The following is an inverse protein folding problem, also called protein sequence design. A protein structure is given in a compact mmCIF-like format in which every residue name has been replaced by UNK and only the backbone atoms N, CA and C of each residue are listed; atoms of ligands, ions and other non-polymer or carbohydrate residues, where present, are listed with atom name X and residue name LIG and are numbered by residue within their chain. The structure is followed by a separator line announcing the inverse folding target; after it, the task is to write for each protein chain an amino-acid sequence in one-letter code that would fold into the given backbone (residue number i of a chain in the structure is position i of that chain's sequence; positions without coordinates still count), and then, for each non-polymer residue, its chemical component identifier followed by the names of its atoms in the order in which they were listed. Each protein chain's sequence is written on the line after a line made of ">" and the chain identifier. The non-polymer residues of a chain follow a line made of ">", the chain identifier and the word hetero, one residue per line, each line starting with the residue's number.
data_IF_887183300765
#
_entry.id   IF_887183300765
#
_cell.length_a   1.000
_cell.length_b   1.000
_cell.length_c   1.000
_cell.angle_alpha   90.00
_cell.angle_beta   90.00
_cell.angle_gamma   90.00
#
_symmetry.space_group_name_H-M   'P 1'
#
loop_
_entity.id
_entity.type
_entity.pdbx_description
1 polymer ?
#
# COMPACT_ATOMS: atom_id res chain seq x y z
N UNK A 1 13.30 -12.25 -14.96
CA UNK A 1 13.25 -12.43 -13.26
C UNK A 1 12.92 -11.07 -13.20
N UNK A 2 12.77 -10.36 -11.91
CA UNK A 2 12.09 -9.21 -11.54
C UNK A 2 13.39 -7.84 -11.18
N UNK A 3 13.62 -7.17 -11.31
CA UNK A 3 14.82 -5.97 -11.19
C UNK A 3 13.55 -5.03 -9.49
N UNK A 4 14.69 -5.44 -8.52
CA UNK A 4 14.81 -4.33 -7.85
C UNK A 4 15.37 -2.85 -8.21
N UNK A 5 14.48 -2.12 -7.41
CA UNK A 5 14.84 -0.81 -7.46
C UNK A 5 14.64 0.11 -6.72
N UNK A 6 15.53 1.20 -6.06
CA UNK A 6 15.33 2.18 -5.42
C UNK A 6 15.03 3.37 -6.31
N UNK A 7 13.35 4.01 -5.42
CA UNK A 7 13.34 5.32 -6.23
C UNK A 7 13.28 6.23 -4.94
N UNK A 8 13.94 7.51 -5.27
CA UNK A 8 13.60 8.87 -4.66
C UNK A 8 12.50 9.12 -4.10
N UNK A 9 12.62 9.51 -3.15
CA UNK A 9 11.22 10.27 -2.68
C UNK A 9 10.90 11.44 -1.69
N UNK A 10 9.91 12.08 -1.94
CA UNK A 10 9.64 12.90 -0.90
C UNK A 10 8.77 12.91 0.64
N UNK A 11 8.76 13.00 1.55
CA UNK A 11 7.73 12.61 2.46
C UNK A 11 6.65 13.54 2.38
N UNK A 12 5.53 12.78 2.41
CA UNK A 12 4.61 13.65 2.57
C UNK A 12 3.81 14.15 4.35
N UNK A 13 3.20 15.18 4.50
CA UNK A 13 3.34 15.61 6.22
C UNK A 13 1.26 15.09 6.41
N UNK A 14 0.66 15.05 5.54
CA UNK A 14 -0.29 14.25 5.62
C UNK A 14 -0.56 13.19 5.42
N UNK A 15 -0.02 11.97 5.47
CA UNK A 15 -0.14 10.77 5.40
C UNK A 15 -0.27 10.16 7.06
N UNK A 16 -1.20 10.28 7.61
CA UNK A 16 -1.35 9.99 9.34
C UNK A 16 -2.90 9.20 8.92
N UNK A 17 -3.17 8.15 9.25
CA UNK A 17 -3.86 7.40 8.85
C UNK A 17 -5.37 7.81 10.33
N UNK A 18 -6.08 7.06 9.80
CA UNK A 18 -6.92 7.59 11.26
C UNK A 18 -7.62 5.76 11.98
N UNK A 19 -8.74 5.70 12.62
CA UNK A 19 -9.20 4.88 12.78
C UNK A 19 -9.53 3.38 11.82
N UNK A 20 -9.61 3.77 10.87
CA UNK A 20 -10.22 3.01 9.61
C UNK A 20 -9.07 3.42 7.99
N UNK A 21 -7.65 3.76 8.62
CA UNK A 21 -7.00 3.48 7.57
C UNK A 21 -6.63 5.34 6.93
N UNK A 22 -5.77 5.39 5.91
CA UNK A 22 -5.72 6.59 5.76
C UNK A 22 -6.66 6.99 4.06
N UNK A 23 -7.67 8.28 4.42
CA UNK A 23 -8.95 8.07 3.70
C UNK A 23 -8.14 9.83 3.13
N UNK A 24 -8.10 9.52 1.64
CA UNK A 24 -8.31 10.96 0.86
C UNK A 24 -8.83 10.69 -0.36
N UNK A 25 -9.30 12.23 -1.33
CA UNK A 25 -9.84 11.35 -2.38
C UNK A 25 -8.72 11.05 -3.72
N UNK A 26 -9.21 10.61 -4.34
CA UNK A 26 -8.81 9.69 -5.76
C UNK A 26 -7.61 10.40 -6.56
N UNK A 27 -7.58 11.56 -6.49
CA UNK A 27 -7.03 12.66 -7.27
C UNK A 27 -5.85 12.87 -6.40
N UNK A 28 -5.87 12.68 -5.30
CA UNK A 28 -4.99 13.10 -4.03
C UNK A 28 -3.56 11.75 -4.12
N UNK A 29 -3.73 10.60 -4.76
CA UNK A 29 -3.14 9.33 -5.28
C UNK A 29 -2.79 9.55 -6.43
N UNK A 30 -3.83 10.13 -7.48
CA UNK A 30 -3.11 9.86 -9.05
C UNK A 30 -2.41 11.02 -9.32
N UNK A 31 -2.16 12.20 -8.50
CA UNK A 31 -1.86 13.73 -9.08
C UNK A 31 -0.59 13.71 -8.08
N UNK A 32 -0.49 13.27 -7.32
CA UNK A 32 1.02 13.46 -6.55
C UNK A 32 1.60 12.61 -6.42
N UNK A 33 3.16 12.66 -7.07
CA UNK A 33 3.91 11.43 -7.55
C UNK A 33 4.55 11.19 -5.93
N UNK A 34 4.05 9.48 -6.34
CA UNK A 34 4.51 8.55 -5.25
C UNK A 34 3.60 8.84 -3.65
N UNK A 35 2.75 9.51 -3.73
CA UNK A 35 1.42 9.58 -2.90
C UNK A 35 1.26 8.22 -2.41
N UNK A 36 0.85 7.27 -2.95
CA UNK A 36 0.44 5.70 -2.38
C UNK A 36 1.50 4.92 -2.07
N UNK A 37 2.54 5.14 -2.61
CA UNK A 37 4.06 4.16 -2.76
C UNK A 37 4.65 4.62 -1.43
N UNK A 38 4.59 5.84 -1.19
CA UNK A 38 5.43 6.04 0.04
C UNK A 38 4.45 5.73 1.04
N UNK A 39 3.29 5.81 1.32
CA UNK A 39 2.24 5.57 2.40
C UNK A 39 2.50 3.80 2.54
N UNK A 40 2.25 3.06 1.14
CA UNK A 40 2.50 1.26 1.47
C UNK A 40 4.06 0.92 1.75
N UNK A 41 4.94 1.62 1.52
CA UNK A 41 6.33 1.40 1.56
C UNK A 41 6.25 1.75 3.48
N UNK A 42 5.91 2.81 4.13
CA UNK A 42 5.51 3.23 5.55
C UNK A 42 4.77 2.14 6.32
N UNK A 43 3.96 1.48 5.32
CA UNK A 43 3.30 0.95 6.35
C UNK A 43 3.85 -0.95 6.26
N UNK A 44 4.85 -1.21 5.33
CA UNK A 44 5.24 -2.34 5.03
C UNK A 44 7.08 -2.10 5.92
N UNK A 45 6.99 -0.93 6.15
CA UNK A 45 8.11 -0.52 7.14
C UNK A 45 7.95 -1.06 8.42
N UNK A 46 7.10 -1.08 9.09
CA UNK A 46 6.47 -1.64 10.76
C UNK A 46 7.12 -2.88 10.53
N UNK A 47 7.09 -3.33 9.65
CA UNK A 47 7.74 -5.10 10.00
C UNK A 47 8.79 -5.30 9.86
N UNK A 48 9.51 -6.09 10.85
CA UNK A 48 11.05 -5.99 10.65
C UNK A 48 11.17 -6.78 9.43
N UNK A 49 12.44 -6.34 9.26
CA UNK A 49 13.50 -6.96 7.87
C UNK A 49 13.29 -8.56 7.82
N UNK A 50 13.75 -9.11 8.83
CA UNK A 50 14.00 -10.23 9.57
C UNK A 50 12.72 -11.56 9.31
N UNK A 51 11.53 -10.39 9.72
CA UNK A 51 10.24 -11.44 9.84
C UNK A 51 9.54 -11.29 8.58
N UNK A 52 9.95 -10.37 7.31
CA UNK A 52 9.18 -9.97 6.57
C UNK A 52 8.95 -11.10 5.59
N UNK A 53 9.63 -11.93 4.99
CA UNK A 53 9.87 -13.45 4.32
C UNK A 53 9.06 -14.67 5.08
N UNK A 54 8.90 -14.28 5.90
CA UNK A 54 7.78 -15.51 6.59
C UNK A 54 6.70 -15.00 6.65
N UNK A 55 6.15 -13.26 6.55
CA UNK A 55 5.03 -12.68 6.58
C UNK A 55 4.20 -12.96 5.55
N UNK A 56 2.83 -13.51 5.64
CA UNK A 56 1.53 -13.60 4.44
C UNK A 56 1.31 -11.90 4.59
N UNK A 57 1.41 -11.10 3.11
CA UNK A 57 0.32 -10.15 3.09
C UNK A 57 -1.09 -10.15 2.35
N UNK A 58 -2.18 -10.07 3.21
CA UNK A 58 -3.56 -10.20 2.56
C UNK A 58 -3.86 -9.07 2.07
N UNK A 59 -4.03 -8.90 0.45
CA UNK A 59 -4.41 -7.46 0.23
C UNK A 59 -5.65 -7.57 -0.32
N UNK A 60 -6.47 -6.86 -0.06
CA UNK A 60 -7.86 -6.94 -0.75
C UNK A 60 -8.77 -5.52 -0.36
N UNK A 61 -9.67 -5.26 -0.90
CA UNK A 61 -10.63 -3.88 -1.07
C UNK A 61 -12.20 -4.09 -1.96
N UNK A 62 -13.00 -3.35 -1.78
CA UNK A 62 -14.29 -3.47 -1.78
C UNK A 62 -14.84 -2.94 -3.67
N UNK A 63 -13.82 -3.28 -4.56
CA UNK A 63 -13.81 -3.00 -5.61
C UNK A 63 -14.23 -1.79 -6.45
N UNK A 64 -13.67 -0.73 -5.60
CA UNK A 64 -13.75 0.91 -6.01
C UNK A 64 -12.82 1.63 -6.81
N UNK A 65 -13.26 2.33 -7.52
CA UNK A 65 -12.00 2.79 -8.49
C UNK A 65 -10.96 3.21 -8.13
N UNK A 66 -9.59 2.86 -8.75
CA UNK A 66 -8.15 3.36 -8.46
C UNK A 66 -7.62 1.88 -7.52
N UNK A 67 -8.61 0.60 -6.75
CA UNK A 67 -8.28 -0.08 -6.14
C UNK A 67 -7.12 -1.09 -7.04
N UNK A 68 -7.80 -1.51 -8.60
CA UNK A 68 -6.86 -2.50 -9.08
C UNK A 68 -5.44 -1.76 -9.13
N UNK A 69 -5.00 -0.64 -9.66
CA UNK A 69 -4.14 0.06 -9.44
C UNK A 69 -3.37 0.59 -8.21
N UNK A 70 -3.82 0.16 -6.95
CA UNK A 70 -3.34 0.56 -5.78
C UNK A 70 -2.76 -0.96 -5.26
N UNK A 71 -3.89 -2.41 -6.00
CA UNK A 71 -3.12 -3.85 -5.27
C UNK A 71 -1.95 -3.94 -6.56
N UNK A 72 -1.70 -3.00 -7.48
CA UNK A 72 -0.18 -3.77 -8.00
C UNK A 72 0.90 -2.62 -7.61
N UNK A 73 0.31 -1.86 -6.69
CA UNK A 73 1.48 -1.21 -6.21
C UNK A 73 1.94 -2.03 -4.97
N UNK A 74 0.81 -1.91 -4.24
CA UNK A 74 1.01 -3.09 -3.29
C UNK A 74 2.18 -4.36 -3.23
N UNK A 75 1.75 -5.48 -4.66
CA UNK A 75 2.07 -6.36 -4.57
C UNK A 75 3.72 -5.83 -5.03
N UNK A 76 3.81 -4.94 -5.78
CA UNK A 76 5.39 -4.57 -6.47
C UNK A 76 6.46 -4.64 -5.09
N UNK A 77 5.78 -3.36 -4.32
CA UNK A 77 6.27 -2.63 -3.44
C UNK A 77 6.25 -4.01 -1.82
N UNK A 78 5.86 -4.71 -2.14
CA UNK A 78 6.18 -5.70 -1.13
C UNK A 78 6.92 -7.05 -1.46
N UNK A 79 7.39 -7.33 -2.65
CA UNK A 79 7.79 -8.27 -3.00
C UNK A 79 9.31 -7.58 -3.30
N UNK A 80 9.34 -5.83 -3.62
CA UNK A 80 10.80 -5.73 -3.26
C UNK A 80 11.08 -5.66 -1.93
N UNK A 81 10.31 -5.74 -1.35
CA UNK A 81 10.65 -5.56 0.22
C UNK A 81 10.77 -7.06 1.16
N UNK A 82 10.96 -8.01 0.24
CA UNK A 82 11.20 -9.21 0.57
C UNK A 82 10.02 -10.02 1.30
N UNK A 83 8.85 -9.65 1.44
CA UNK A 83 7.46 -10.30 1.23
C UNK A 83 7.14 -11.48 -0.06
N UNK A 84 7.17 -12.22 0.78
CA UNK A 84 7.15 -14.01 0.44
C UNK A 84 6.10 -14.99 0.87
N UNK A 85 5.15 -15.82 -0.05
CA UNK A 85 4.19 -16.54 0.45
C UNK A 85 5.50 -17.36 1.43
N UNK A 86 4.91 -17.73 2.48
CA UNK A 86 5.58 -18.85 3.59
C UNK A 86 5.05 -19.68 3.41
N UNK A 87 5.83 -20.89 3.96
CA UNK A 87 5.91 -22.06 4.28
C UNK A 87 5.75 -22.54 6.09
N UNK A 88 4.63 -22.26 6.56
CA UNK A 88 4.57 -22.56 7.71
C UNK A 88 3.52 -21.58 8.51
N UNK A 89 4.08 -21.84 10.06
CA UNK A 89 3.68 -20.49 10.94
C UNK A 89 3.77 -18.67 10.41
N UNK A 90 2.57 -18.42 10.34
CA UNK A 90 2.51 -17.22 9.14
C UNK A 90 2.20 -15.74 10.21
N UNK A 91 3.17 -14.98 10.33
CA UNK A 91 2.54 -13.55 10.83
C UNK A 91 1.39 -12.91 9.38
N UNK A 92 0.30 -12.88 9.30
CA UNK A 92 -0.35 -12.44 8.68
C UNK A 92 -0.64 -10.79 8.72
N UNK A 93 -0.27 -9.70 7.86
CA UNK A 93 -0.52 -9.00 7.32
C UNK A 93 -1.71 -8.77 6.62
N UNK A 94 -2.31 -7.91 7.25
CA UNK A 94 -3.96 -6.92 6.28
C UNK A 94 -3.67 -6.12 5.84
N UNK A 95 -3.56 -5.66 4.86
CA UNK A 95 -3.56 -4.51 4.04
C UNK A 95 -4.76 -3.99 3.54
N UNK A 96 -5.69 -3.84 3.92
CA UNK A 96 -7.05 -3.63 3.22
C UNK A 96 -6.57 -2.13 2.79
N UNK A 97 -7.15 -2.25 1.52
CA UNK A 97 -7.62 -0.94 0.56
C UNK A 97 -8.55 -0.02 0.78
N UNK A 98 -8.37 0.21 2.10
CA UNK A 98 -9.64 1.19 2.42
C UNK A 98 -8.79 2.78 2.15
N UNK A 99 -8.14 2.81 1.08
CA UNK A 99 -7.81 4.33 0.42
C UNK A 99 -9.24 4.82 0.73
N UNK A 100 -9.90 4.92 1.40
CA UNK A 100 -11.57 5.56 1.10
C UNK A 100 -11.43 6.47 0.47
N UNK A 101 -12.42 6.95 -0.30
CA UNK A 101 -12.48 7.88 -1.51
C UNK A 101 -13.61 8.46 -0.94
N UNK A 102 -13.28 9.97 0.08
CA UNK A 102 -14.40 10.24 0.28
C UNK A 102 -14.41 11.14 -0.60
N UNK A 103 -15.71 11.05 -0.98
CA UNK A 103 -16.86 12.00 -1.95
C UNK A 103 -16.55 11.40 -3.11
N UNK A 104 -17.60 10.96 -3.78
CA UNK A 104 -17.94 10.96 -5.07
C UNK A 104 -18.19 12.63 -5.41
N UNK A 105 -17.66 13.20 -6.04
CA UNK A 105 -18.07 14.66 -6.97
C UNK A 105 -18.55 13.92 -8.20
N UNK A 106 -19.49 14.06 -8.20
CA UNK A 106 -20.65 14.61 -9.28
C UNK A 106 -19.75 15.42 -9.99
N UNK A 107 -19.24 14.48 -11.29
CA UNK A 107 -19.39 15.25 -12.58
C UNK A 107 -20.31 16.21 -12.71
N UNK A 108 -20.68 17.42 -12.32
CA UNK A 108 -21.48 18.56 -12.89
C UNK A 108 -20.84 19.37 -13.77
#
# INVERSE_FOLDING_TARGET
>A
MVKITTVKTKPYADQKPGTSGLRKRVTVFQQNQHYAENFIQSTISVVEPSERQAAALVVGGDGRFFMKEAIQLIVQIAAANGVSLPGGDTVHLRLTCELALGQTQLAS
#
